data_IF_509890141189
#
_entry.id   IF_509890141189
#
_cell.length_a   1.000
_cell.length_b   1.000
_cell.length_c   1.000
_cell.angle_alpha   90.00
_cell.angle_beta   90.00
_cell.angle_gamma   90.00
#
_symmetry.space_group_name_H-M   'P 1'
#
loop_
_entity.id
_entity.type
_entity.pdbx_description
1 polymer ?
#
# COMPACT_ATOMS: atom_id res chain seq x y z
N UNK A 1 26.92 -21.02 27.82
CA UNK A 1 25.87 -20.04 27.72
C UNK A 1 26.34 -19.43 26.29
N UNK A 2 24.67 -20.05 25.60
CA UNK A 2 25.03 -19.74 24.24
C UNK A 2 23.59 -19.31 23.67
N UNK A 3 23.82 -17.92 23.68
CA UNK A 3 23.03 -16.41 23.70
C UNK A 3 22.18 -16.89 22.15
N UNK A 4 20.66 -17.73 21.85
CA UNK A 4 19.20 -17.40 20.99
C UNK A 4 20.02 -16.69 19.74
N UNK A 5 20.26 -17.69 18.59
CA UNK A 5 20.23 -17.35 17.08
C UNK A 5 19.48 -18.84 16.67
N UNK A 6 17.80 -19.20 17.08
CA UNK A 6 17.40 -20.47 16.20
C UNK A 6 17.14 -19.75 14.53
N UNK A 7 17.45 -20.67 13.84
CA UNK A 7 17.37 -20.30 12.24
C UNK A 7 15.90 -19.96 11.78
N UNK A 8 16.10 -19.29 10.51
CA UNK A 8 15.27 -19.72 9.37
C UNK A 8 13.65 -19.05 9.78
N UNK A 9 13.04 -18.31 9.77
CA UNK A 9 11.85 -17.94 9.78
C UNK A 9 10.75 -18.67 8.64
N UNK A 10 11.53 -20.30 7.97
CA UNK A 10 10.37 -20.65 7.08
C UNK A 10 9.13 -19.69 6.75
N UNK A 11 9.45 -19.39 5.54
CA UNK A 11 8.14 -18.85 4.78
C UNK A 11 7.86 -19.90 4.38
N UNK A 12 6.66 -20.47 5.61
CA UNK A 12 5.58 -21.52 5.17
C UNK A 12 5.02 -21.39 3.93
N UNK A 13 5.12 -22.22 3.54
CA UNK A 13 3.54 -22.07 2.48
C UNK A 13 2.12 -22.37 2.73
N UNK A 14 1.74 -22.00 4.00
CA UNK A 14 0.72 -22.09 4.70
C UNK A 14 -0.04 -20.88 4.20
N UNK A 15 -1.15 -20.15 3.69
CA UNK A 15 -2.06 -19.59 3.68
C UNK A 15 -1.53 -18.08 4.25
N UNK A 16 -1.26 -16.98 3.54
CA UNK A 16 -0.32 -15.90 4.30
C UNK A 16 -1.79 -15.47 5.78
N UNK A 17 -0.97 -15.36 6.56
CA UNK A 17 -1.85 -14.70 7.31
C UNK A 17 -3.08 -13.26 6.93
N UNK A 18 -4.29 -13.67 7.73
CA UNK A 18 -5.29 -12.88 7.39
C UNK A 18 -5.33 -11.60 7.91
N UNK A 19 -4.35 -11.02 8.25
CA UNK A 19 -3.89 -9.56 8.34
C UNK A 19 -3.77 -8.56 7.52
N UNK A 20 -4.54 -8.00 7.20
CA UNK A 20 -4.64 -6.73 6.44
C UNK A 20 -3.50 -6.46 5.61
N UNK A 21 -3.37 -7.18 4.74
CA UNK A 21 -3.01 -7.33 3.13
C UNK A 21 -4.26 -6.09 2.65
N UNK A 22 -3.95 -4.98 2.53
CA UNK A 22 -4.71 -4.25 1.81
C UNK A 22 -4.99 -4.86 0.30
N UNK A 23 -5.94 -5.17 -0.37
CA UNK A 23 -5.75 -5.90 -1.73
C UNK A 23 -4.81 -4.76 -2.10
N UNK A 24 -3.78 -5.77 -2.73
CA UNK A 24 -3.33 -4.88 -3.85
C UNK A 24 -4.04 -5.03 -5.17
N UNK A 25 -4.56 -3.56 -5.45
CA UNK A 25 -5.41 -3.39 -6.51
C UNK A 25 -4.58 -3.84 -7.08
N UNK A 26 -5.27 -4.89 -7.73
CA UNK A 26 -4.52 -5.98 -8.99
C UNK A 26 -4.98 -5.73 -10.34
N UNK A 27 -6.03 -5.07 -10.34
CA UNK A 27 -7.02 -4.83 -11.38
C UNK A 27 -6.64 -3.72 -12.19
N UNK A 28 -6.01 -2.68 -10.85
CA UNK A 28 -5.50 -1.11 -11.25
C UNK A 28 -6.90 -0.03 -11.48
N UNK A 29 -7.99 -0.29 -11.01
CA UNK A 29 -9.23 0.32 -10.81
C UNK A 29 -8.80 1.21 -10.39
N UNK A 30 -8.23 1.80 -9.40
CA UNK A 30 -7.44 3.05 -8.24
C UNK A 30 -6.40 3.86 -9.22
N UNK A 31 -5.46 3.20 -10.33
CA UNK A 31 -4.47 3.50 -10.94
C UNK A 31 -4.62 4.94 -11.28
N UNK A 32 -6.03 5.45 -11.97
CA UNK A 32 -6.14 6.98 -12.08
C UNK A 32 -5.40 8.06 -11.01
N UNK A 33 -6.55 7.65 -10.13
CA UNK A 33 -6.12 8.76 -9.02
C UNK A 33 -4.80 8.94 -8.27
N UNK A 34 -4.03 7.30 -8.76
CA UNK A 34 -2.78 7.05 -8.21
C UNK A 34 -1.75 8.25 -8.73
N UNK A 35 -1.88 8.08 -9.98
CA UNK A 35 -1.35 8.82 -11.31
C UNK A 35 -1.29 9.77 -10.99
N UNK A 36 -2.67 10.71 -10.82
CA UNK A 36 -2.98 11.99 -10.26
C UNK A 36 -1.74 12.87 -8.81
N UNK A 37 -2.17 11.53 -7.58
CA UNK A 37 -1.32 12.03 -7.28
C UNK A 37 0.21 12.01 -6.80
N UNK A 38 0.78 10.83 -8.04
CA UNK A 38 2.22 10.92 -8.41
C UNK A 38 2.52 12.44 -9.02
N UNK A 39 1.64 12.39 -9.97
CA UNK A 39 2.00 13.94 -10.65
C UNK A 39 2.30 15.40 -9.70
N UNK A 40 1.07 15.33 -8.94
CA UNK A 40 1.29 16.30 -7.84
C UNK A 40 2.11 16.18 -7.08
N UNK A 41 2.83 15.40 -6.62
CA UNK A 41 4.27 14.70 -5.73
C UNK A 41 5.44 15.55 -6.37
N UNK A 42 5.44 14.90 -8.32
CA UNK A 42 6.46 15.08 -8.67
C UNK A 42 6.39 16.55 -9.26
N UNK A 43 5.40 17.42 -9.19
CA UNK A 43 5.40 19.05 -9.38
C UNK A 43 5.62 19.66 -7.80
N UNK A 44 5.68 19.33 -6.53
CA UNK A 44 5.42 19.64 -5.75
C UNK A 44 6.66 19.32 -5.06
N UNK A 45 7.65 18.65 -5.39
CA UNK A 45 8.94 18.53 -5.05
C UNK A 45 8.95 17.32 -3.77
N UNK A 46 7.84 16.47 -4.16
CA UNK A 46 7.22 15.49 -3.08
C UNK A 46 6.71 15.90 -1.97
N UNK A 47 5.92 17.35 -1.74
CA UNK A 47 5.27 17.78 -0.37
C UNK A 47 4.07 17.35 -0.22
N UNK A 48 3.57 16.22 0.33
CA UNK A 48 2.55 15.46 0.47
C UNK A 48 1.42 15.92 1.37
N UNK A 49 1.42 17.54 1.56
CA UNK A 49 0.49 18.65 2.22
C UNK A 49 -0.48 19.06 0.68
N UNK A 50 0.18 19.07 0.10
CA UNK A 50 0.33 19.84 -1.19
C UNK A 50 -1.22 18.92 -2.07
N UNK A 51 -0.85 17.73 -1.97
CA UNK A 51 -1.20 16.58 -2.40
C UNK A 51 -1.90 15.66 -2.01
N UNK A 52 -2.63 15.98 -0.87
CA UNK A 52 -3.50 15.34 0.57
C UNK A 52 -4.43 15.09 -0.47
N UNK A 53 -5.19 15.77 -1.11
CA UNK A 53 -6.98 15.86 -1.75
C UNK A 53 -6.82 14.03 -3.06
N UNK A 54 -5.41 14.06 -3.36
CA UNK A 54 -5.31 13.01 -4.11
C UNK A 54 -5.09 11.82 -3.60
N UNK A 55 -4.37 12.11 -2.52
CA UNK A 55 -3.72 10.73 -1.84
C UNK A 55 -5.40 10.74 -1.39
N UNK A 56 -6.31 11.30 -0.73
CA UNK A 56 -7.64 11.09 -0.18
C UNK A 56 -8.53 10.28 -1.55
N UNK A 57 -8.59 10.64 -2.20
CA UNK A 57 -9.47 10.08 -3.33
C UNK A 57 -8.78 9.06 -3.99
N UNK A 58 -7.29 8.66 -3.79
CA UNK A 58 -6.72 7.25 -3.86
C UNK A 58 -7.07 5.74 -3.30
N UNK A 59 -6.81 6.69 -1.77
CA UNK A 59 -7.04 5.80 -0.82
C UNK A 59 -8.98 5.85 -0.44
N UNK A 60 -10.15 6.36 -1.22
CA UNK A 60 -11.30 6.61 -1.07
C UNK A 60 -11.75 5.56 -2.14
N UNK A 61 -11.07 5.57 -3.00
CA UNK A 61 -11.09 4.36 -4.21
C UNK A 61 -10.83 2.64 -3.90
N UNK A 62 -9.97 2.99 -3.43
CA UNK A 62 -9.40 1.57 -3.02
C UNK A 62 -10.37 1.47 -1.84
N UNK A 63 -11.16 2.08 -0.27
CA UNK A 63 -11.79 2.04 0.52
C UNK A 63 -13.17 1.25 -0.27
N UNK A 64 -13.85 2.41 -1.45
CA UNK A 64 -15.31 1.92 -1.65
C UNK A 64 -14.76 0.70 -2.57
N UNK A 65 -14.15 0.18 -3.00
CA UNK A 65 -13.93 -1.20 -3.82
C UNK A 65 -14.13 -2.53 -3.08
N UNK A 66 -14.00 -2.27 -1.56
CA UNK A 66 -13.79 -3.35 -0.58
C UNK A 66 -15.30 -3.40 -0.02
N UNK A 67 -16.27 -3.10 -0.55
CA UNK A 67 -17.51 -3.69 -0.04
C UNK A 67 -18.36 -4.72 -0.74
#
# INVERSE_FOLDING_TARGET
MAFGRTPNVESSPGKAPQRGSFPLDHDGECKKTMLDYVKCLKQNKNNNGLCRQFSEAYLQCRMDKYV
#
